data_IF_463581492626
#
_entry.id   IF_463581492626
#
_cell.length_a   1.000
_cell.length_b   1.000
_cell.length_c   1.000
_cell.angle_alpha   90.00
_cell.angle_beta   90.00
_cell.angle_gamma   90.00
#
_symmetry.space_group_name_H-M   'P 1'
#
loop_
_entity.id
_entity.type
_entity.pdbx_description
1 polymer ?
#
# COMPACT_ATOMS: atom_id res chain seq x y z
N UNK A 1 -20.47 1.12 26.20
CA UNK A 1 -19.47 0.63 25.30
C UNK A 1 -17.84 0.80 25.81
N UNK A 2 -17.21 0.08 26.36
CA UNK A 2 -15.85 0.30 26.16
C UNK A 2 -15.22 0.17 24.80
N UNK A 3 -15.22 1.37 24.34
CA UNK A 3 -14.83 1.87 22.94
C UNK A 3 -13.69 0.86 22.74
N UNK A 4 -12.64 0.22 21.43
CA UNK A 4 -11.98 -0.78 21.27
C UNK A 4 -10.78 0.13 20.73
N UNK A 5 -9.83 0.50 21.76
CA UNK A 5 -8.89 1.42 21.31
C UNK A 5 -8.29 1.32 20.14
N UNK A 6 -8.06 0.77 19.59
CA UNK A 6 -7.77 0.19 17.77
C UNK A 6 -8.85 1.37 17.16
N UNK A 7 -10.51 1.33 17.22
CA UNK A 7 -11.22 1.98 16.40
C UNK A 7 -11.26 3.74 17.06
N UNK A 8 -10.45 3.86 18.12
CA UNK A 8 -10.56 5.62 18.52
C UNK A 8 -9.72 5.69 17.82
N UNK A 9 -7.96 5.39 17.57
CA UNK A 9 -6.68 5.41 16.94
C UNK A 9 -7.30 5.16 15.08
N UNK A 10 -8.19 4.79 15.28
CA UNK A 10 -8.59 4.69 13.27
C UNK A 10 -9.10 6.22 13.30
N UNK A 11 -10.51 6.17 14.05
CA UNK A 11 -10.87 7.40 13.94
C UNK A 11 -10.24 8.96 14.03
N UNK A 12 -9.01 9.02 15.14
CA UNK A 12 -8.23 10.24 15.07
C UNK A 12 -7.07 10.27 14.29
N UNK A 13 -6.37 9.09 13.50
CA UNK A 13 -5.75 9.26 12.48
C UNK A 13 -6.68 9.65 11.08
N UNK A 14 -7.73 9.67 10.92
CA UNK A 14 -8.82 10.35 10.00
C UNK A 14 -9.15 11.61 9.96
N UNK A 15 -9.23 12.06 11.20
CA UNK A 15 -9.49 12.71 11.95
C UNK A 15 -8.07 14.18 12.00
N UNK A 16 -7.12 13.50 11.38
CA UNK A 16 -5.30 13.98 11.20
C UNK A 16 -4.51 13.95 12.29
N UNK A 17 -4.58 13.21 13.01
CA UNK A 17 -3.83 13.02 13.87
C UNK A 17 -2.14 12.22 13.87
N UNK A 18 -1.37 12.49 13.88
CA UNK A 18 -0.44 12.23 13.49
C UNK A 18 0.25 10.47 14.00
N UNK A 19 0.76 9.50 13.07
CA UNK A 19 0.92 8.47 13.36
C UNK A 19 1.67 8.08 14.39
N UNK A 20 2.87 9.03 15.04
CA UNK A 20 3.64 8.59 15.74
C UNK A 20 3.16 8.80 17.00
N UNK A 21 2.47 10.19 17.27
CA UNK A 21 1.49 10.19 18.09
C UNK A 21 0.91 9.20 18.84
N UNK A 22 0.01 8.73 17.93
CA UNK A 22 -1.10 7.36 17.96
C UNK A 22 -0.85 5.67 18.44
N UNK A 23 0.40 5.97 17.66
CA UNK A 23 1.38 4.42 17.87
C UNK A 23 1.86 4.67 19.56
N UNK A 24 2.39 5.78 19.80
CA UNK A 24 3.21 6.23 21.37
C UNK A 24 1.74 5.83 22.04
N UNK A 25 0.67 6.28 21.91
CA UNK A 25 -0.48 6.04 23.02
C UNK A 25 -0.51 4.51 22.54
N UNK A 26 -0.97 3.74 21.65
CA UNK A 26 -1.39 2.24 21.54
C UNK A 26 -0.25 1.40 22.51
N UNK A 27 0.83 2.09 22.06
CA UNK A 27 2.65 1.35 23.11
C UNK A 27 2.13 1.22 24.48
N UNK A 28 1.73 2.79 24.94
CA UNK A 28 1.81 2.70 26.42
C UNK A 28 0.62 2.36 26.60
N UNK A 29 -0.08 1.55 26.08
CA UNK A 29 -1.59 1.36 26.70
C UNK A 29 -2.58 2.50 26.97
N UNK A 30 -2.48 3.88 26.60
CA UNK A 30 -3.17 4.82 26.98
C UNK A 30 -4.42 5.10 26.60
N UNK A 31 -5.86 5.61 27.43
CA UNK A 31 -6.66 5.65 26.42
C UNK A 31 -6.33 7.29 25.47
N UNK A 32 -6.77 6.97 24.42
CA UNK A 32 -6.34 8.31 23.24
C UNK A 32 -7.50 9.12 23.53
N UNK A 33 -8.73 9.46 23.93
CA UNK A 33 -9.37 10.45 24.19
C UNK A 33 -8.86 11.07 25.23
N UNK A 34 -9.16 10.50 26.58
CA UNK A 34 -8.47 10.95 27.71
C UNK A 34 -6.63 11.55 27.21
N UNK A 35 -6.08 11.04 26.47
CA UNK A 35 -4.68 10.97 26.19
C UNK A 35 -4.95 13.01 25.39
N UNK A 36 -5.20 12.68 24.18
CA UNK A 36 -5.66 13.68 23.48
C UNK A 36 -6.48 15.00 24.00
N UNK A 37 -7.41 14.82 24.26
CA UNK A 37 -8.43 15.73 24.47
C UNK A 37 -8.76 16.52 26.15
N UNK A 38 -7.81 15.86 26.86
CA UNK A 38 -8.09 15.90 28.51
C UNK A 38 -6.81 17.39 28.69
N UNK A 39 -6.67 18.50 28.99
CA UNK A 39 -5.83 19.17 29.14
C UNK A 39 -5.20 18.67 30.53
N UNK A 40 -4.92 17.57 31.15
CA UNK A 40 -4.28 17.04 32.01
C UNK A 40 -2.56 17.38 31.55
N UNK A 41 -2.24 17.98 31.98
CA UNK A 41 -0.59 18.36 32.18
C UNK A 41 0.07 17.13 32.20
N UNK A 42 -0.10 16.40 32.79
CA UNK A 42 0.73 14.61 33.13
C UNK A 42 0.87 13.83 32.32
N UNK A 43 -0.33 13.69 31.51
CA UNK A 43 -0.34 12.95 30.40
C UNK A 43 0.30 13.38 29.05
N UNK A 44 0.32 14.73 29.05
CA UNK A 44 0.98 15.33 28.10
C UNK A 44 2.84 15.61 28.34
N UNK A 45 2.81 15.77 29.24
CA UNK A 45 4.35 15.25 29.67
C UNK A 45 4.66 13.91 29.35
N UNK A 46 4.23 12.76 29.79
CA UNK A 46 4.34 11.55 29.61
C UNK A 46 4.51 10.96 28.16
N UNK A 47 4.11 11.73 26.97
CA UNK A 47 3.87 11.16 25.77
C UNK A 47 5.10 11.86 24.98
N UNK A 48 5.34 13.55 25.82
CA UNK A 48 6.17 14.51 25.21
C UNK A 48 6.01 15.10 24.28
N UNK A 49 7.33 15.36 23.48
CA UNK A 49 7.09 16.42 22.24
C UNK A 49 6.46 15.40 20.83
N UNK A 50 5.67 14.56 21.38
CA UNK A 50 5.47 14.01 20.04
C UNK A 50 3.89 14.45 19.87
N UNK A 51 3.47 16.11 19.82
CA UNK A 51 1.98 16.45 19.80
C UNK A 51 2.78 17.45 18.68
N UNK A 52 2.76 17.35 16.92
CA UNK A 52 3.04 18.58 16.81
C UNK A 52 1.84 19.85 16.68
N UNK A 53 2.09 21.28 15.99
CA UNK A 53 1.66 22.10 15.92
C UNK A 53 -0.19 21.46 15.85
N UNK A 54 0.15 20.93 14.79
CA UNK A 54 -1.27 20.63 14.14
C UNK A 54 -1.83 19.78 15.00
N UNK A 55 -1.44 18.96 15.68
CA UNK A 55 -2.34 18.01 16.87
C UNK A 55 -2.81 18.97 17.91
N UNK A 56 -1.99 19.56 18.42
CA UNK A 56 -2.26 20.47 19.91
C UNK A 56 -3.69 21.15 19.05
N UNK A 57 -3.69 21.97 18.25
CA UNK A 57 -4.80 22.75 17.26
C UNK A 57 -6.26 21.34 17.25
N UNK A 58 -5.83 20.48 17.10
CA UNK A 58 -6.91 19.75 16.54
C UNK A 58 -7.38 18.85 18.07
N UNK A 59 -6.94 19.06 19.09
CA UNK A 59 -7.25 18.21 20.14
C UNK A 59 -7.79 19.49 20.88
N UNK A 60 -8.16 20.48 20.71
CA UNK A 60 -8.51 21.61 21.52
C UNK A 60 -10.22 21.78 21.01
N UNK A 61 -10.75 20.60 20.36
CA UNK A 61 -11.92 20.89 19.76
C UNK A 61 -12.56 19.35 20.00
N UNK A 62 -12.87 18.85 20.61
CA UNK A 62 -13.36 16.98 21.15
C UNK A 62 -14.97 17.14 20.67
N UNK A 63 -15.52 18.54 20.47
CA UNK A 63 -16.94 18.23 20.08
C UNK A 63 -17.11 17.97 18.49
N UNK A 64 -16.10 18.55 18.08
CA UNK A 64 -15.87 18.72 16.30
C UNK A 64 -15.23 17.36 15.90
N UNK A 65 -14.39 16.50 16.61
CA UNK A 65 -13.75 15.11 16.36
C UNK A 65 -15.21 14.66 16.73
N UNK A 66 -16.18 14.30 17.66
CA UNK A 66 -17.00 13.38 17.79
C UNK A 66 -18.14 13.69 16.50
N UNK A 67 -18.64 14.83 15.99
CA UNK A 67 -19.42 15.15 15.01
C UNK A 67 -18.67 14.28 13.67
N UNK A 68 -17.05 14.63 13.47
CA UNK A 68 -16.60 13.97 12.40
C UNK A 68 -16.49 12.67 12.14
N UNK A 69 -16.07 11.86 13.40
CA UNK A 69 -16.34 10.22 13.97
C UNK A 69 -17.68 9.82 13.51
N UNK A 70 -18.39 10.71 13.76
CA UNK A 70 -20.22 9.98 13.74
C UNK A 70 -20.38 10.53 11.94
N UNK A 71 -20.03 11.30 11.67
CA UNK A 71 -20.32 11.21 10.07
C UNK A 71 -19.25 10.45 8.98
N UNK A 72 -18.13 10.21 9.79
CA UNK A 72 -17.57 9.78 8.66
C UNK A 72 -17.96 7.84 8.42
N UNK A 73 -18.34 7.43 10.20
CA UNK A 73 -18.43 5.93 9.94
C UNK A 73 -20.03 5.58 9.80
N UNK A 74 -20.90 6.62 9.27
CA UNK A 74 -22.37 6.49 9.09
C UNK A 74 -22.21 7.03 7.42
N UNK A 75 -21.34 7.67 6.86
CA UNK A 75 -21.87 8.50 5.73
C UNK A 75 -20.74 7.72 5.01
N UNK A 76 -19.53 7.09 4.89
CA UNK A 76 -18.52 6.73 4.27
C UNK A 76 -18.79 5.11 3.90
N UNK A 77 -18.64 5.24 2.56
CA UNK A 77 -19.16 3.62 1.64
C UNK A 77 -18.33 2.69 2.51
N UNK A 78 -17.43 3.30 2.31
CA UNK A 78 -15.96 2.00 3.02
C UNK A 78 -16.48 1.33 4.15
N UNK A 79 -17.26 1.73 5.04
CA UNK A 79 -17.37 1.02 6.27
C UNK A 79 -19.27 0.05 5.71
N UNK A 80 -19.31 -0.09 4.68
CA UNK A 80 -20.25 -0.90 4.18
C UNK A 80 -20.41 -1.73 3.17
N UNK A 81 -18.42 -1.80 2.81
CA UNK A 81 -18.86 -2.41 1.93
C UNK A 81 -17.96 -3.97 2.82
N UNK A 82 -18.76 -5.02 2.95
CA UNK A 82 -18.41 -6.12 3.33
C UNK A 82 -17.07 -6.63 2.74
N UNK A 83 -16.75 -6.45 1.42
CA UNK A 83 -15.24 -7.03 1.05
C UNK A 83 -14.15 -5.88 1.57
N UNK A 84 -14.24 -4.45 2.10
CA UNK A 84 -13.51 -3.96 2.49
C UNK A 84 -13.01 -3.84 4.10
N UNK A 85 -11.43 -4.11 4.19
CA UNK A 85 -11.47 -4.68 5.40
C UNK A 85 -10.27 -3.44 5.83
N UNK A 86 -9.92 -3.26 7.18
CA UNK A 86 -9.13 -2.29 7.81
C UNK A 86 -7.88 -3.20 8.80
N UNK A 87 -6.74 -3.25 8.49
CA UNK A 87 -5.71 -4.05 9.11
C UNK A 87 -4.95 -3.02 10.29
N UNK A 88 -4.37 -3.42 11.52
CA UNK A 88 -3.80 -2.14 12.07
C UNK A 88 -2.40 -2.63 12.36
N UNK A 89 -1.92 -1.77 12.32
CA UNK A 89 0.04 -2.56 12.33
C UNK A 89 0.42 -3.91 13.38
N UNK A 90 -0.64 -3.43 14.87
CA UNK A 90 0.16 -4.38 15.78
C UNK A 90 -1.09 -5.83 15.85
N UNK A 91 -2.03 -5.82 15.04
CA UNK A 91 -2.56 -6.98 14.98
C UNK A 91 -1.79 -8.38 14.03
N UNK A 92 -2.08 -9.18 14.66
CA UNK A 92 -1.26 -10.90 14.24
C UNK A 92 -2.69 -11.12 12.92
N UNK A 93 -2.04 -10.40 11.56
CA UNK A 93 -2.81 -11.10 10.28
C UNK A 93 -1.85 -10.93 9.41
N UNK A 94 -2.26 -11.73 8.35
CA UNK A 94 -1.87 -12.00 7.38
C UNK A 94 -1.08 -11.20 6.62
N UNK A 95 -1.45 -9.67 6.64
CA UNK A 95 -0.73 -8.64 5.96
C UNK A 95 0.08 -8.22 7.13
N UNK A 96 0.12 -8.69 7.88
CA UNK A 96 1.18 -8.06 9.42
C UNK A 96 2.54 -9.15 8.97
N UNK A 97 2.33 -10.32 8.37
CA UNK A 97 3.18 -11.30 8.60
C UNK A 97 4.17 -11.02 7.00
N UNK A 98 3.38 -10.66 5.92
CA UNK A 98 4.03 -10.54 4.90
C UNK A 98 4.73 -8.89 4.72
N UNK A 99 4.83 -7.95 5.24
CA UNK A 99 5.02 -6.95 5.57
C UNK A 99 5.99 -6.45 6.95
N UNK A 100 7.40 -6.49 6.75
CA UNK A 100 8.35 -6.42 8.01
C UNK A 100 7.42 -5.00 8.88
N UNK A 101 7.44 -4.91 10.28
CA UNK A 101 6.58 -3.83 10.94
C UNK A 101 7.39 -2.97 10.80
N UNK A 102 8.65 -2.58 10.69
CA UNK A 102 8.91 -1.21 10.43
C UNK A 102 8.49 -0.38 8.93
N UNK A 103 8.49 -1.17 8.43
CA UNK A 103 7.17 -0.41 7.19
C UNK A 103 5.80 -0.34 7.04
N UNK A 104 5.03 -1.13 8.15
CA UNK A 104 4.02 -1.28 8.12
C UNK A 104 3.54 -0.24 8.37
N UNK A 105 2.52 0.71 7.73
CA UNK A 105 1.77 1.77 8.25
C UNK A 105 0.63 1.69 9.46
N UNK A 106 0.68 2.57 10.18
CA UNK A 106 -0.44 2.55 11.25
C UNK A 106 -1.51 1.64 10.91
N UNK A 107 -2.34 2.09 10.15
CA UNK A 107 -3.32 1.26 9.27
C UNK A 107 -3.27 1.38 8.07
N UNK A 108 -3.47 -0.51 7.35
CA UNK A 108 -3.30 -0.52 5.97
C UNK A 108 -5.06 -0.80 5.37
N UNK A 109 -5.57 -0.69 4.68
CA UNK A 109 -6.92 -1.03 4.13
C UNK A 109 -7.00 -1.77 2.63
N UNK A 110 -7.57 -2.60 2.42
CA UNK A 110 -7.92 -3.29 1.21
C UNK A 110 -9.62 -2.95 0.92
N UNK A 111 -9.44 -3.78 -0.62
CA UNK A 111 -11.09 -3.67 -1.28
C UNK A 111 -10.98 -5.01 -1.87
N UNK A 112 -11.49 -6.08 -1.93
CA UNK A 112 -11.99 -7.18 -2.61
C UNK A 112 -11.83 -8.53 -2.04
N UNK A 113 -11.09 -9.01 -3.11
CA UNK A 113 -10.83 -10.60 -2.65
C UNK A 113 -9.65 -10.95 -1.58
N UNK A 114 -9.41 -10.34 -0.25
CA UNK A 114 -8.67 -10.39 0.65
C UNK A 114 -7.82 -11.95 1.08
N UNK A 115 -9.00 -12.95 0.44
CA UNK A 115 -7.68 -14.62 0.57
C UNK A 115 -6.56 -14.34 -0.25
N UNK A 116 -5.87 -13.43 -1.21
CA UNK A 116 -5.09 -13.26 -1.84
C UNK A 116 -3.73 -12.89 -0.81
N UNK A 117 -4.15 -12.48 0.48
CA UNK A 117 -3.16 -11.94 1.32
C UNK A 117 -2.42 -13.22 2.47
N UNK A 118 -2.99 -14.65 1.73
CA UNK A 118 -2.91 -15.46 2.18
C UNK A 118 -1.19 -15.61 2.31
N UNK A 119 -0.49 -15.87 3.67
CA UNK A 119 1.22 -16.17 3.55
C UNK A 119 1.30 -17.47 2.68
N UNK A 120 0.36 -18.07 1.99
CA UNK A 120 0.65 -19.67 1.36
C UNK A 120 0.47 -19.40 0.06
N UNK A 121 -0.27 -18.41 -0.51
CA UNK A 121 0.27 -17.60 -2.21
C UNK A 121 1.62 -17.18 -2.28
N UNK A 122 1.89 -17.68 -3.41
CA UNK A 122 3.53 -16.65 -4.02
C UNK A 122 2.66 -15.29 -4.80
N UNK A 123 3.59 -14.53 -4.53
CA UNK A 123 3.40 -13.43 -5.44
C UNK A 123 4.47 -12.79 -6.07
N UNK A 124 4.28 -12.57 -7.39
CA UNK A 124 5.23 -11.02 -8.23
C UNK A 124 5.20 -9.97 -8.15
N UNK A 125 5.53 -9.23 -8.30
CA UNK A 125 5.84 -7.75 -8.59
C UNK A 125 6.10 -7.69 -9.70
N UNK A 126 5.28 -7.18 -10.89
CA UNK A 126 5.65 -6.80 -12.06
C UNK A 126 5.37 -5.07 -12.27
N UNK A 127 6.36 -4.78 -12.83
CA UNK A 127 6.78 -3.40 -12.52
C UNK A 127 7.70 -2.60 -13.88
N UNK A 128 7.33 -1.16 -14.21
CA UNK A 128 8.72 -0.82 -15.50
C UNK A 128 7.76 0.61 -15.58
N UNK A 129 8.26 0.84 -17.10
CA UNK A 129 7.91 2.40 -17.64
C UNK A 129 6.72 2.45 -17.59
N UNK A 130 6.04 3.70 -17.37
CA UNK A 130 4.73 4.25 -18.08
C UNK A 130 4.66 4.55 -19.33
N UNK A 131 5.75 4.37 -20.12
CA UNK A 131 5.82 4.70 -21.65
C UNK A 131 6.58 3.56 -22.21
N UNK A 132 5.94 2.25 -22.47
CA UNK A 132 6.52 0.98 -22.81
C UNK A 132 6.63 0.51 -23.99
N UNK A 133 8.04 0.19 -24.53
CA UNK A 133 8.45 -0.08 -26.08
C UNK A 133 7.44 -1.67 -26.63
N UNK A 134 7.62 -1.39 -27.67
CA UNK A 134 6.28 -2.63 -28.18
C UNK A 134 7.00 -4.24 -27.84
N UNK A 135 8.27 -4.35 -27.52
CA UNK A 135 8.95 -5.20 -26.80
C UNK A 135 8.51 -5.53 -25.46
N UNK A 136 8.30 -4.24 -24.87
CA UNK A 136 8.16 -4.62 -23.05
C UNK A 136 6.96 -4.67 -22.71
N UNK A 137 6.05 -4.19 -23.78
CA UNK A 137 4.36 -4.80 -23.40
C UNK A 137 4.30 -6.51 -24.21
N UNK A 138 5.15 -7.29 -24.98
CA UNK A 138 4.83 -8.73 -25.35
C UNK A 138 5.57 -9.14 -24.27
N UNK A 139 6.71 -8.87 -23.91
CA UNK A 139 7.65 -9.68 -22.90
C UNK A 139 6.56 -9.28 -21.66
N UNK A 140 6.09 -8.07 -21.05
CA UNK A 140 5.26 -8.25 -19.50
C UNK A 140 4.18 -9.28 -19.97
N UNK A 141 3.38 -9.45 -21.29
CA UNK A 141 2.22 -10.19 -21.38
C UNK A 141 2.52 -11.55 -21.26
N UNK A 142 4.02 -11.58 -21.90
CA UNK A 142 4.38 -13.34 -21.58
C UNK A 142 4.64 -13.83 -20.66
N UNK A 143 5.56 -13.23 -19.64
CA UNK A 143 5.80 -13.29 -18.32
C UNK A 143 4.59 -13.25 -16.95
N UNK A 144 3.90 -12.10 -17.46
CA UNK A 144 2.42 -12.33 -16.19
C UNK A 144 1.76 -13.53 -16.95
N UNK A 145 1.81 -14.10 -18.09
CA UNK A 145 0.79 -15.83 -18.20
C UNK A 145 2.13 -16.76 -17.68
N UNK A 146 2.96 -16.35 -18.00
CA UNK A 146 3.71 -17.72 -17.21
C UNK A 146 3.87 -17.91 -15.83
N UNK A 147 3.72 -16.64 -14.42
CA UNK A 147 3.56 -16.66 -13.44
C UNK A 147 1.96 -17.10 -13.22
N UNK A 148 1.26 -16.86 -13.69
CA UNK A 148 0.07 -17.22 -13.57
C UNK A 148 -0.74 -18.82 -14.05
N UNK A 149 -0.16 -19.14 -14.98
CA UNK A 149 0.47 -20.64 -15.00
C UNK A 149 0.69 -21.23 -13.47
N UNK A 150 1.88 -20.73 -13.38
CA UNK A 150 2.30 -21.30 -11.88
C UNK A 150 1.84 -20.54 -10.58
N UNK A 151 0.31 -20.17 -10.66
CA UNK A 151 -0.37 -19.82 -9.88
C UNK A 151 -0.02 -18.31 -9.15
N UNK A 152 0.71 -17.93 -9.54
CA UNK A 152 1.16 -16.43 -8.78
C UNK A 152 0.04 -15.70 -8.63
N UNK A 153 0.36 -14.97 -7.57
CA UNK A 153 -0.66 -13.52 -7.90
C UNK A 153 -0.10 -12.73 -7.78
N UNK A 154 -0.26 -11.97 -8.98
CA UNK A 154 0.17 -10.74 -9.59
C UNK A 154 -0.42 -9.17 -8.65
N UNK A 155 1.23 -8.79 -8.58
CA UNK A 155 1.54 -7.29 -7.67
C UNK A 155 1.41 -6.43 -8.91
N UNK A 156 1.24 -5.37 -8.38
CA UNK A 156 2.00 -3.92 -9.25
C UNK A 156 1.04 -2.78 -8.71
N UNK A 157 1.23 -1.80 -9.29
CA UNK A 157 0.78 -0.54 -8.56
C UNK A 157 -0.29 0.14 -9.70
N UNK A 158 -0.50 -0.09 -10.49
CA UNK A 158 -2.29 0.22 -11.12
C UNK A 158 -1.83 1.55 -11.87
N UNK A 159 -0.57 1.78 -11.76
CA UNK A 159 0.34 2.88 -13.05
C UNK A 159 0.36 2.58 -14.45
N UNK A 160 0.11 3.79 -15.60
CA UNK A 160 0.02 3.48 -16.69
C UNK A 160 1.07 2.31 -17.00
N UNK A 161 1.42 2.04 -18.31
CA UNK A 161 2.23 1.07 -18.84
C UNK A 161 2.39 -0.20 -17.83
N UNK A 162 3.76 -0.94 -17.88
CA UNK A 162 3.46 -1.76 -17.52
C UNK A 162 3.01 -2.38 -16.14
N UNK A 163 2.54 -1.52 -15.27
CA UNK A 163 1.24 -1.92 -14.33
C UNK A 163 -0.13 -2.27 -14.60
N UNK A 164 -0.30 -1.80 -15.48
CA UNK A 164 -1.44 -1.21 -16.61
C UNK A 164 -1.62 -2.57 -17.11
N UNK A 165 -0.81 -3.25 -17.96
CA UNK A 165 -0.41 -4.15 -18.89
C UNK A 165 -0.55 -5.72 -17.98
N UNK A 166 0.19 -5.70 -16.95
CA UNK A 166 0.54 -7.01 -15.75
C UNK A 166 -0.99 -6.98 -15.60
N UNK A 167 -2.08 -6.45 -15.09
CA UNK A 167 -3.02 -6.55 -14.55
C UNK A 167 -4.00 -6.87 -15.33
N UNK A 168 -4.24 -5.69 -16.95
CA UNK A 168 -4.73 -6.47 -17.55
C UNK A 168 -4.95 -7.48 -17.75
N UNK A 169 -3.27 -8.36 -18.45
CA UNK A 169 -2.91 -9.74 -18.16
C UNK A 169 -3.28 -10.47 -17.37
N UNK A 170 -3.47 -10.23 -16.03
CA UNK A 170 -4.05 -10.66 -15.06
C UNK A 170 -5.29 -11.19 -15.71
N UNK A 171 -6.33 -10.60 -15.50
CA UNK A 171 -7.88 -10.31 -15.93
C UNK A 171 -8.12 -11.19 -17.08
N UNK A 172 -7.11 -10.90 -18.13
CA UNK A 172 -7.43 -11.83 -19.23
C UNK A 172 -7.33 -13.32 -19.34
N UNK A 173 -6.47 -14.05 -18.72
CA UNK A 173 -5.84 -14.86 -18.10
C UNK A 173 -6.72 -15.59 -17.15
N UNK A 174 -7.66 -14.91 -16.33
CA UNK A 174 -8.72 -15.32 -15.10
C UNK A 174 -7.45 -15.81 -14.28
N UNK A 175 -6.96 -15.14 -14.31
CA UNK A 175 -5.49 -14.95 -13.07
C UNK A 175 -5.60 -14.03 -11.72
N UNK A 176 -4.99 -14.21 -10.48
CA UNK A 176 -5.16 -13.35 -9.49
C UNK A 176 -4.48 -12.42 -9.50
N UNK A 177 -4.80 -10.81 -9.04
CA UNK A 177 -3.84 -9.89 -8.99
C UNK A 177 -3.94 -8.38 -7.81
N UNK A 178 -3.55 -8.07 -7.40
CA UNK A 178 -3.37 -7.48 -6.53
C UNK A 178 -2.73 -5.67 -6.90
N UNK A 179 -3.59 -4.61 -6.87
CA UNK A 179 -3.23 -3.29 -6.78
C UNK A 179 -2.68 -2.61 -5.68
N UNK A 180 -1.99 -2.29 -5.89
CA UNK A 180 -1.44 -1.58 -4.49
C UNK A 180 -1.39 -0.17 -4.90
N UNK A 181 -2.51 0.84 -3.89
CA UNK A 181 -2.77 2.54 -4.38
C UNK A 181 -2.15 3.53 -3.76
N UNK A 182 -1.59 4.18 -4.81
CA UNK A 182 -0.98 5.55 -3.77
C UNK A 182 -1.87 6.51 -3.51
N UNK A 183 -3.42 5.90 -3.62
CA UNK A 183 -4.36 6.84 -2.92
C UNK A 183 -5.19 6.33 -2.33
N UNK A 184 -6.75 6.64 -1.56
CA UNK A 184 -7.62 5.84 -1.44
C UNK A 184 -8.35 5.61 -2.21
N UNK A 185 -9.46 4.56 -1.73
CA UNK A 185 -10.37 4.15 -2.96
C UNK A 185 -10.98 4.63 -3.64
N UNK A 186 -11.54 6.08 -3.47
CA UNK A 186 -12.78 6.89 -3.87
C UNK A 186 -11.68 7.43 -4.91
N UNK A 187 -10.42 7.66 -4.56
CA UNK A 187 -9.16 8.82 -5.74
C UNK A 187 -8.80 7.93 -6.97
N UNK A 188 -8.81 7.23 -7.70
CA UNK A 188 -7.83 6.01 -8.17
C UNK A 188 -7.37 7.17 -9.27
N UNK A 189 -5.86 6.42 -8.98
CA UNK A 189 -5.12 7.49 -10.20
C UNK A 189 -4.34 6.25 -10.93
N UNK A 190 -3.73 6.37 -12.14
CA UNK A 190 -4.54 7.99 -13.22
C UNK A 190 -5.70 6.98 -13.46
N UNK A 191 -6.75 8.06 -13.50
CA UNK A 191 -7.95 8.18 -14.22
C UNK A 191 -8.51 7.46 -15.38
N UNK A 192 -7.20 7.14 -15.57
CA UNK A 192 -7.41 6.05 -17.57
C UNK A 192 -7.37 4.67 -16.72
N UNK A 193 -7.26 4.20 -15.38
CA UNK A 193 -7.59 2.85 -14.73
C UNK A 193 -9.10 3.05 -14.21
N UNK A 194 -9.61 3.83 -13.95
CA UNK A 194 -10.53 3.45 -12.82
C UNK A 194 -11.46 2.33 -13.05
N UNK A 195 -11.76 2.03 -14.78
CA UNK A 195 -12.37 1.11 -14.94
C UNK A 195 -11.58 -0.34 -14.75
N UNK A 196 -10.20 -0.34 -15.16
CA UNK A 196 -9.29 -1.54 -14.31
C UNK A 196 -9.62 -1.46 -12.83
N UNK A 197 -9.65 -0.82 -12.25
CA UNK A 197 -9.57 -0.93 -10.83
C UNK A 197 -10.84 -1.43 -10.63
N UNK A 198 -12.27 -0.89 -11.17
CA UNK A 198 -13.53 -2.19 -11.07
C UNK A 198 -13.04 -3.07 -11.46
N UNK A 199 -12.99 -3.73 -12.45
CA UNK A 199 -12.24 -5.03 -13.24
C UNK A 199 -11.25 -5.70 -11.82
N UNK A 200 -10.39 -5.37 -11.62
CA UNK A 200 -9.77 -6.07 -10.56
C UNK A 200 -10.41 -6.30 -9.18
N UNK A 201 -11.33 -5.82 -8.64
CA UNK A 201 -12.30 -5.81 -7.60
C UNK A 201 -13.21 -7.15 -7.95
N UNK A 202 -13.66 -7.45 -8.96
CA UNK A 202 -14.69 -9.17 -9.51
C UNK A 202 -13.95 -9.74 -8.83
N UNK A 203 -12.15 -10.74 -8.38
CA UNK A 203 -11.33 -11.41 -8.61
C UNK A 203 -10.76 -11.09 -7.51
N UNK A 204 -9.78 -10.21 -7.83
CA UNK A 204 -8.48 -9.74 -7.37
C UNK A 204 -8.71 -8.46 -5.59
N UNK A 205 -7.65 -7.59 -5.14
CA UNK A 205 -8.07 -6.73 -4.04
C UNK A 205 -7.20 -5.69 -4.72
N UNK A 206 -7.11 -4.58 -4.24
CA UNK A 206 -7.46 -3.04 -4.03
C UNK A 206 -6.58 -3.00 -2.51
N UNK A 207 -5.23 -2.80 -2.14
CA UNK A 207 -4.15 -2.28 -0.94
C UNK A 207 -3.86 -0.64 -1.37
N UNK A 208 -4.00 -0.61 0.04
CA UNK A 208 -3.62 0.87 0.17
C UNK A 208 -3.56 1.65 1.65
N UNK A 209 -1.99 2.12 1.92
CA UNK A 209 -1.75 3.19 3.11
C UNK A 209 -2.73 4.47 3.85
N UNK A 210 -3.81 4.60 2.80
CA UNK A 210 -4.25 5.78 3.01
C UNK A 210 -5.84 5.45 2.94
N UNK A 211 -5.76 6.12 4.07
CA UNK A 211 -7.42 6.00 4.41
C UNK A 211 -8.43 6.79 3.96
N UNK A 212 -9.92 6.63 4.38
CA UNK A 212 -10.94 7.00 3.30
C UNK A 212 -10.84 8.21 3.74
N UNK A 213 -10.74 8.99 4.34
CA UNK A 213 -10.18 10.79 5.08
C UNK A 213 -9.05 11.36 4.95
N UNK A 214 -7.90 10.32 4.63
CA UNK A 214 -6.83 10.63 4.21
C UNK A 214 -6.29 11.42 3.25
N UNK A 215 -5.54 12.13 2.80
CA UNK A 215 -5.13 13.07 1.56
C UNK A 215 -4.14 12.30 1.14
N UNK A 216 -4.33 12.59 -0.52
CA UNK A 216 -2.74 11.71 -0.92
C UNK A 216 -1.76 12.50 -1.39
N UNK A 217 -0.52 12.80 -1.25
CA UNK A 217 0.39 13.37 -1.50
C UNK A 217 1.51 12.41 -2.67
N UNK A 218 2.33 13.73 -3.05
CA UNK A 218 3.42 13.06 -3.97
C UNK A 218 4.23 12.19 -3.42
N UNK A 219 4.33 12.17 -1.77
CA UNK A 219 5.05 11.15 -1.75
C UNK A 219 4.75 9.79 -1.26
N UNK A 220 3.19 10.02 -1.37
CA UNK A 220 2.67 8.68 -1.63
C UNK A 220 2.58 7.57 -2.43
N UNK A 221 2.88 8.42 -3.75
CA UNK A 221 3.48 7.44 -4.56
C UNK A 221 4.56 6.78 -4.54
N UNK A 222 5.83 7.53 -4.04
CA UNK A 222 7.23 6.95 -3.73
C UNK A 222 7.26 5.28 -2.34
N UNK A 223 6.03 5.89 -1.62
CA UNK A 223 6.18 5.12 -0.05
C UNK A 223 5.21 4.15 -0.93
N UNK A 224 4.45 3.84 -1.70
CA UNK A 224 3.77 3.05 -1.97
C UNK A 224 4.55 1.54 -2.83
N UNK A 225 5.51 2.01 -3.22
CA UNK A 225 6.38 0.86 -3.62
C UNK A 225 7.69 0.26 -3.14
N UNK A 226 7.62 0.59 -1.87
CA UNK A 226 7.98 -0.42 -1.10
C UNK A 226 6.59 -1.73 -0.71
N UNK A 227 5.59 -1.21 -0.13
CA UNK A 227 4.67 -2.23 -0.21
C UNK A 227 4.51 -3.49 -1.56
N UNK A 228 4.44 -3.02 -2.84
CA UNK A 228 4.52 -3.35 -3.73
C UNK A 228 5.84 -4.71 -3.66
N UNK A 229 6.98 -4.40 -3.47
CA UNK A 229 8.34 -5.19 -3.07
C UNK A 229 7.79 -5.89 -1.89
N UNK A 230 7.61 -5.78 -1.04
CA UNK A 230 8.05 -6.54 0.18
C UNK A 230 6.70 -7.10 0.14
N UNK A 231 5.98 -7.31 -0.23
CA UNK A 231 4.34 -8.22 -0.17
C UNK A 231 4.80 -9.06 -1.20
N UNK A 232 5.67 -8.98 -2.36
CA UNK A 232 5.88 -9.81 -3.46
C UNK A 232 6.94 -10.89 -2.86
N UNK A 233 7.09 -11.82 -3.55
CA UNK A 233 7.91 -13.08 -3.08
C UNK A 233 9.10 -12.71 -4.01
N UNK A 234 8.75 -12.38 -5.60
CA UNK A 234 9.73 -12.21 -7.03
C UNK A 234 9.85 -10.83 -7.02
N UNK A 235 10.40 -10.14 -7.81
CA UNK A 235 10.33 -8.87 -8.24
C UNK A 235 10.46 -8.49 -9.70
N UNK A 236 9.77 -8.50 -10.68
CA UNK A 236 10.14 -8.46 -12.29
C UNK A 236 9.87 -7.23 -13.27
N UNK A 237 11.18 -6.93 -13.66
CA UNK A 237 11.47 -5.63 -14.13
C UNK A 237 11.57 -5.86 -15.47
N UNK A 238 10.52 -5.40 -16.27
CA UNK A 238 10.16 -5.23 -18.00
C UNK A 238 10.92 -4.06 -18.67
N UNK A 239 10.74 -3.20 -18.42
CA UNK A 239 11.04 -1.95 -18.92
C UNK A 239 11.29 -1.10 -17.92
N UNK A 240 12.76 -0.10 -18.07
CA UNK A 240 12.46 1.03 -16.84
C UNK A 240 13.73 1.72 -17.65
N UNK A 241 13.97 3.15 -16.74
CA UNK A 241 15.26 4.16 -16.55
C UNK A 241 15.63 4.34 -15.59
N UNK A 242 17.07 5.02 -15.30
CA UNK A 242 17.90 5.19 -14.15
C UNK A 242 17.17 6.13 -13.19
N UNK A 243 16.09 7.43 -14.00
CA UNK A 243 15.54 8.18 -12.79
C UNK A 243 14.49 7.64 -12.67
N UNK A 244 13.60 6.49 -13.01
CA UNK A 244 12.27 6.53 -12.62
C UNK A 244 11.95 5.66 -11.22
N UNK A 245 10.55 6.11 -10.84
CA UNK A 245 9.83 5.15 -9.95
C UNK A 245 10.15 3.55 -9.51
N UNK A 246 10.78 3.01 -11.06
CA UNK A 246 10.61 1.81 -10.68
C UNK A 246 12.15 0.82 -9.92
N UNK A 247 13.05 2.14 -10.20
CA UNK A 247 14.12 2.16 -9.37
C UNK A 247 14.22 1.91 -7.85
N UNK A 248 13.08 2.78 -7.34
CA UNK A 248 13.06 2.56 -5.94
C UNK A 248 11.81 1.11 -5.61
N UNK A 249 11.51 0.86 -6.34
CA UNK A 249 10.79 0.01 -6.06
C UNK A 249 11.64 -1.58 -6.18
N UNK A 250 12.96 -1.77 -6.73
CA UNK A 250 13.98 -2.31 -7.53
C UNK A 250 14.93 -2.01 -5.89
N UNK A 251 15.17 -1.13 -5.17
CA UNK A 251 15.87 -0.91 -3.99
C UNK A 251 14.98 -1.23 -2.97
N UNK A 252 14.15 -1.06 -2.94
CA UNK A 252 12.84 -1.80 -2.43
C UNK A 252 13.48 -3.35 -1.70
N UNK A 253 13.09 -3.92 -2.88
CA UNK A 253 13.35 -5.14 -2.70
C UNK A 253 14.61 -6.15 -2.53
N UNK A 254 15.95 -5.09 -3.13
CA UNK A 254 17.31 -5.68 -2.80
C UNK A 254 17.18 -5.71 -1.20
N UNK A 255 16.65 -4.29 -0.72
CA UNK A 255 16.63 -4.08 1.39
C UNK A 255 16.05 -5.21 2.20
N UNK A 256 14.92 -5.46 1.69
CA UNK A 256 14.11 -6.61 1.66
C UNK A 256 14.31 -7.85 1.34
N UNK A 257 15.56 -8.57 0.84
CA UNK A 257 16.05 -9.71 0.29
C UNK A 257 15.19 -10.03 -0.12
N UNK A 258 14.96 -9.50 -1.19
CA UNK A 258 13.35 -10.02 -2.14
C UNK A 258 14.21 -10.62 -3.77
N UNK A 259 13.93 -11.89 -4.41
CA UNK A 259 14.41 -12.25 -5.72
C UNK A 259 13.91 -10.86 -7.12
N UNK A 260 14.94 -10.83 -7.08
CA UNK A 260 14.83 -9.58 -8.57
C UNK A 260 15.03 -10.21 -9.87
N UNK A 261 14.37 -10.37 -10.57
CA UNK A 261 14.44 -10.52 -12.02
C UNK A 261 14.42 -9.61 -13.06
N UNK A 262 15.37 -9.34 -13.92
CA UNK A 262 14.81 -8.57 -15.23
C UNK A 262 15.19 -8.96 -15.96
N UNK A 263 14.33 -8.23 -17.47
CA UNK A 263 14.68 -8.68 -19.16
C UNK A 263 15.78 -7.65 -19.31
N UNK A 264 16.86 -7.50 -20.12
CA UNK A 264 17.65 -7.08 -20.55
C UNK A 264 17.28 -5.41 -21.61
N UNK A 265 17.57 -4.63 -20.89
CA UNK A 265 17.13 -3.23 -20.30
C UNK A 265 17.58 -2.40 -22.19
N UNK A 266 18.18 -2.98 -22.45
CA UNK A 266 18.88 -2.58 -24.09
C UNK A 266 19.73 -1.25 -23.77
N UNK A 267 20.59 -1.04 -22.09
CA UNK A 267 21.01 0.00 -21.74
C UNK A 267 21.93 -0.51 -20.53
N UNK A 268 23.41 -0.51 -21.04
CA UNK A 268 24.73 -1.26 -19.76
C UNK A 268 24.35 -0.69 -18.72
N UNK A 269 24.46 0.71 -18.66
CA UNK A 269 24.07 1.56 -17.45
C UNK A 269 23.20 1.10 -16.36
N UNK A 270 21.58 0.90 -17.28
CA UNK A 270 20.72 0.56 -16.48
C UNK A 270 20.48 -0.90 -15.62
N UNK A 271 21.09 -1.78 -16.47
CA UNK A 271 21.45 -3.13 -16.25
C UNK A 271 22.31 -3.37 -14.97
N UNK A 272 23.55 -2.98 -15.43
CA UNK A 272 24.59 -2.29 -14.28
C UNK A 272 24.14 -2.18 -12.72
N UNK A 273 23.26 -1.31 -13.26
CA UNK A 273 22.63 -0.54 -11.92
C UNK A 273 21.55 -1.61 -10.98
N UNK A 274 20.68 -2.24 -11.84
CA UNK A 274 19.95 -3.74 -11.30
C UNK A 274 20.41 -4.71 -10.78
N UNK A 275 21.91 -4.77 -11.58
CA UNK A 275 22.86 -6.11 -10.88
C UNK A 275 23.28 -5.53 -9.65
N UNK A 276 24.13 -4.41 -9.20
CA UNK A 276 24.01 -4.09 -8.22
C UNK A 276 23.03 -3.98 -6.91
N UNK A 277 21.66 -3.95 -7.34
CA UNK A 277 20.99 -4.26 -6.41
C UNK A 277 20.41 -6.10 -6.57
N UNK A 278 21.28 -6.90 -6.79
CA UNK A 278 21.47 -8.23 -6.70
C UNK A 278 20.14 -8.43 -7.98
N UNK A 279 20.20 -8.18 -8.82
CA UNK A 279 19.00 -8.37 -9.95
C UNK A 279 19.98 -9.62 -10.94
N UNK A 280 18.79 -10.30 -10.98
CA UNK A 280 19.63 -11.62 -12.24
C UNK A 280 18.93 -11.10 -13.36
N UNK A 281 19.39 -11.59 -14.63
CA UNK A 281 19.06 -11.50 -15.61
C UNK A 281 18.35 -12.51 -16.21
N UNK A 282 17.29 -12.53 -16.86
CA UNK A 282 16.08 -13.36 -17.60
C UNK A 282 16.12 -13.21 -19.18
N UNK A 283 16.77 -14.34 -19.87
CA UNK A 283 15.97 -13.98 -20.94
C UNK A 283 14.67 -14.07 -21.44
N UNK A 284 14.26 -13.72 -22.53
CA UNK A 284 12.90 -13.11 -23.23
C UNK A 284 12.08 -14.19 -23.75
#
# INVERSE_FOLDING_TARGET
MVENIRTELFFLKQFGFNNTLLQEIFIKGLDPIKTIFSNEYLIRANIGRKFTDKDVLLANDYYKYREFKYYLFNKDEFFRDSKSKIYFKFDETNITKLLPEKIMPLFMYTKGNNSLLDIKKQRVAIIGTRHPSNRAIKITKKITQKFLEDNYVIVSGLAEGIDTISHKTAIKYNGNTIAILPTNFKNIYPKENIELAKEILDKGLLLTSIGPNENTYKSSFLDRNKYIANISDIVVVTETNLKSGTMNTIRSASIAGKKILFVNQGDNLINNKIYEFGGEMIDD
#
